data_IF_220964983108
#
_entry.id   IF_220964983108
#
_cell.length_a   1.000
_cell.length_b   1.000
_cell.length_c   1.000
_cell.angle_alpha   90.00
_cell.angle_beta   90.00
_cell.angle_gamma   90.00
#
_symmetry.space_group_name_H-M   'P 1'
#
loop_
_entity.id
_entity.type
_entity.pdbx_description
1 polymer ?
#
# COMPACT_ATOMS: atom_id res chain seq x y z
N UNK A 1 -25.34 4.16 -19.49
CA UNK A 1 -26.01 4.52 -18.57
C UNK A 1 -25.35 4.83 -17.20
N UNK A 2 -25.20 6.28 -16.80
CA UNK A 2 -24.01 6.29 -15.69
C UNK A 2 -24.09 5.28 -14.68
N UNK A 3 -23.30 4.71 -14.32
CA UNK A 3 -23.14 3.27 -13.26
C UNK A 3 -23.52 4.53 -11.67
N UNK A 4 -24.58 4.19 -11.08
CA UNK A 4 -24.59 4.61 -10.02
C UNK A 4 -23.53 4.58 -8.95
N UNK A 5 -22.81 5.11 -8.35
CA UNK A 5 -22.26 5.35 -6.66
C UNK A 5 -23.01 4.78 -6.02
N UNK A 6 -22.32 3.87 -5.12
CA UNK A 6 -22.98 3.16 -3.39
C UNK A 6 -23.30 4.33 -2.54
N UNK A 7 -22.88 5.20 -2.82
CA UNK A 7 -23.37 6.76 -1.69
C UNK A 7 -24.30 7.64 -2.15
N UNK A 8 -24.38 6.94 -3.41
CA UNK A 8 -25.67 7.90 -4.15
C UNK A 8 -26.75 7.41 -3.85
N UNK A 9 -27.76 8.65 -3.49
CA UNK A 9 -29.34 8.33 -2.56
C UNK A 9 -30.24 8.00 -3.93
N UNK A 10 -31.14 8.02 -4.26
CA UNK A 10 -31.85 7.54 -5.30
C UNK A 10 -32.33 8.50 -5.92
N UNK A 11 -31.74 9.30 -6.07
CA UNK A 11 -32.34 10.85 -6.87
C UNK A 11 -31.72 11.11 -8.33
N UNK A 12 -32.62 11.76 -9.12
CA UNK A 12 -32.56 11.74 -10.83
C UNK A 12 -31.27 12.54 -10.78
N UNK A 13 -30.54 13.32 -9.84
CA UNK A 13 -29.76 13.80 -10.25
C UNK A 13 -27.95 12.87 -10.90
N UNK A 14 -27.43 13.25 -11.60
CA UNK A 14 -26.28 12.56 -12.09
C UNK A 14 -25.47 14.29 -11.54
N UNK A 15 -23.78 14.09 -11.17
CA UNK A 15 -22.87 14.80 -10.74
C UNK A 15 -22.58 15.81 -12.06
N UNK A 16 -22.89 17.05 -11.82
CA UNK A 16 -21.77 17.52 -12.85
C UNK A 16 -20.70 16.87 -13.37
N UNK A 17 -19.75 16.88 -14.63
CA UNK A 17 -18.55 16.63 -15.32
C UNK A 17 -17.71 17.03 -14.47
N UNK A 18 -17.86 18.35 -14.18
CA UNK A 18 -16.42 19.34 -13.43
C UNK A 18 -16.37 18.69 -12.60
N UNK A 19 -17.32 18.16 -11.21
CA UNK A 19 -17.21 17.73 -10.06
C UNK A 19 -16.42 16.32 -10.06
N UNK A 20 -17.59 15.32 -11.35
CA UNK A 20 -16.77 14.43 -11.20
C UNK A 20 -15.42 13.91 -11.48
N UNK A 21 -15.08 14.85 -11.98
CA UNK A 21 -13.19 15.17 -12.13
C UNK A 21 -12.54 16.05 -11.40
N UNK A 22 -13.36 16.86 -10.51
CA UNK A 22 -12.76 17.42 -9.28
C UNK A 22 -12.75 16.19 -8.22
N UNK A 23 -13.51 15.42 -8.23
CA UNK A 23 -13.50 14.54 -7.01
C UNK A 23 -12.49 13.48 -7.07
N UNK A 24 -12.31 12.47 -8.42
CA UNK A 24 -11.73 11.62 -9.07
C UNK A 24 -10.09 12.24 -9.13
N UNK A 25 -10.02 13.37 -9.14
CA UNK A 25 -8.54 13.86 -9.55
C UNK A 25 -7.54 13.06 -10.12
N UNK A 26 -6.76 12.81 -9.57
CA UNK A 26 -5.29 11.81 -10.01
C UNK A 26 -5.94 10.80 -9.47
N UNK A 27 -6.31 10.28 -8.85
CA UNK A 27 -6.88 9.17 -8.11
C UNK A 27 -6.49 7.89 -9.12
N UNK A 28 -7.84 8.07 -10.31
CA UNK A 28 -7.55 7.11 -11.14
C UNK A 28 -6.24 6.82 -12.00
N UNK A 29 -5.47 7.66 -11.93
CA UNK A 29 -4.00 6.75 -12.05
C UNK A 29 -3.04 6.20 -11.12
N UNK A 30 -3.23 6.84 -9.63
CA UNK A 30 -2.09 6.49 -8.53
C UNK A 30 -2.92 5.12 -8.00
N UNK A 31 -4.33 5.06 -8.10
CA UNK A 31 -5.13 3.84 -7.64
C UNK A 31 -5.17 2.63 -8.37
N UNK A 32 -4.81 2.82 -9.73
CA UNK A 32 -4.03 1.53 -10.57
C UNK A 32 -3.36 0.71 -9.95
N UNK A 33 -2.31 1.05 -9.29
CA UNK A 33 -1.13 0.80 -8.80
C UNK A 33 -1.53 -0.04 -7.52
N UNK A 34 -2.98 0.63 -7.08
CA UNK A 34 -3.36 -0.37 -5.57
C UNK A 34 -4.17 -1.73 -5.73
N UNK A 35 -4.76 -1.72 -6.61
CA UNK A 35 -5.56 -2.58 -7.23
C UNK A 35 -5.51 -3.89 -6.43
N UNK A 36 -3.71 -4.65 -6.74
CA UNK A 36 -2.94 -6.09 -6.35
C UNK A 36 -3.71 -5.80 -4.51
N UNK A 37 -3.32 -4.93 -3.65
CA UNK A 37 -3.35 -4.56 -2.66
C UNK A 37 -4.76 -4.47 -2.10
N UNK A 38 -5.71 -3.96 -2.76
CA UNK A 38 -7.02 -3.85 -2.23
C UNK A 38 -7.63 -5.55 -2.43
N UNK A 39 -7.45 -5.96 -3.45
CA UNK A 39 -7.98 -7.44 -3.61
C UNK A 39 -7.35 -8.23 -2.58
N UNK A 40 -5.87 -8.29 -2.13
CA UNK A 40 -5.54 -8.71 -1.05
C UNK A 40 -5.85 -8.23 0.50
N UNK A 41 -6.29 -7.39 0.49
CA UNK A 41 -7.17 -7.08 1.46
C UNK A 41 -8.30 -7.26 1.76
N UNK A 42 -8.90 -7.18 0.53
CA UNK A 42 -10.53 -7.60 0.41
C UNK A 42 -10.64 -9.31 0.62
N UNK A 43 -9.80 -9.61 0.49
CA UNK A 43 -9.61 -11.67 0.39
C UNK A 43 -9.65 -12.05 1.85
N UNK A 44 -8.50 -11.00 2.57
CA UNK A 44 -8.24 -10.88 3.75
C UNK A 44 -9.35 -10.78 4.55
N UNK A 45 -10.02 -9.28 4.26
CA UNK A 45 -11.47 -9.49 4.94
C UNK A 45 -12.18 -10.50 4.84
N UNK A 46 -12.71 -10.91 3.91
CA UNK A 46 -13.50 -11.99 4.15
C UNK A 46 -12.98 -13.47 4.29
N UNK A 47 -11.92 -13.80 4.53
CA UNK A 47 -11.96 -14.77 5.49
C UNK A 47 -12.00 -14.86 6.86
N UNK A 48 -12.02 -13.51 7.21
CA UNK A 48 -12.32 -13.21 8.39
C UNK A 48 -13.96 -13.08 8.52
N UNK A 49 -14.56 -12.96 7.56
CA UNK A 49 -16.31 -12.69 7.56
C UNK A 49 -16.59 -13.49 7.72
N UNK A 50 -15.70 -14.83 6.80
CA UNK A 50 -16.59 -16.36 6.34
C UNK A 50 -16.51 -17.18 7.84
N UNK A 51 -14.72 -17.06 9.38
CA UNK A 51 -14.33 -17.28 10.05
C UNK A 51 -15.68 -16.78 10.99
N UNK A 52 -16.14 -15.63 10.47
CA UNK A 52 -16.95 -15.49 11.89
C UNK A 52 -19.05 -15.70 11.41
N UNK A 53 -18.74 -16.40 10.41
CA UNK A 53 -20.13 -16.72 10.13
C UNK A 53 -21.35 -16.15 9.40
N UNK A 54 -20.61 -14.74 8.85
CA UNK A 54 -21.00 -13.88 8.20
C UNK A 54 -21.20 -14.43 6.96
N UNK A 55 -20.63 -14.47 5.97
CA UNK A 55 -20.88 -15.22 4.68
C UNK A 55 -20.29 -16.49 5.16
N UNK A 56 -21.04 -17.45 4.12
CA UNK A 56 -21.26 -18.99 4.21
C UNK A 56 -19.99 -19.18 2.98
N UNK A 57 -19.93 -20.57 3.29
CA UNK A 57 -18.70 -21.20 2.18
C UNK A 57 -18.86 -20.91 0.67
N UNK A 58 -19.95 -20.97 0.17
CA UNK A 58 -20.39 -20.17 -1.13
C UNK A 58 -20.17 -19.24 -1.64
N UNK A 59 -20.99 -18.74 -0.76
CA UNK A 59 -19.96 -16.76 -1.11
C UNK A 59 -18.38 -16.21 -0.56
N UNK A 60 -17.86 -17.19 0.00
CA UNK A 60 -16.13 -17.28 0.03
C UNK A 60 -16.01 -17.61 -1.04
N UNK A 61 -16.24 -18.72 -1.58
CA UNK A 61 -15.55 -19.41 -2.57
C UNK A 61 -15.72 -18.14 -3.83
N UNK A 62 -17.14 -17.97 -4.14
CA UNK A 62 -17.66 -16.63 -5.26
C UNK A 62 -16.92 -15.44 -5.10
N UNK A 63 -16.40 -15.00 -3.98
CA UNK A 63 -15.59 -13.62 -3.46
C UNK A 63 -14.36 -14.12 -4.04
N UNK A 64 -13.40 -15.11 -3.83
CA UNK A 64 -12.00 -15.70 -3.91
C UNK A 64 -12.43 -15.68 -5.66
N UNK A 65 -13.19 -16.14 -6.23
CA UNK A 65 -13.22 -16.57 -7.93
C UNK A 65 -12.88 -14.86 -8.31
N UNK A 66 -14.23 -13.91 -7.68
CA UNK A 66 -14.27 -13.15 -8.15
C UNK A 66 -13.18 -12.00 -8.52
N UNK A 67 -12.21 -12.37 -7.14
CA UNK A 67 -11.05 -11.47 -6.90
C UNK A 67 -10.00 -12.32 -7.82
N UNK A 68 -9.62 -13.43 -8.37
CA UNK A 68 -8.70 -13.89 -8.75
C UNK A 68 -9.43 -13.51 -10.51
N UNK A 69 -10.41 -13.41 -11.17
CA UNK A 69 -10.94 -12.83 -11.99
C UNK A 69 -10.42 -11.43 -12.34
N UNK A 70 -10.80 -10.75 -11.20
CA UNK A 70 -10.12 -9.09 -11.38
C UNK A 70 -8.82 -8.67 -11.63
N UNK A 71 -7.88 -9.86 -10.56
CA UNK A 71 -6.35 -9.83 -10.73
C UNK A 71 -5.48 -10.65 -12.26
N UNK A 72 -6.72 -11.87 -13.24
CA UNK A 72 -6.65 -11.89 -14.25
C UNK A 72 -6.37 -10.63 -15.37
N UNK A 73 -7.69 -9.87 -15.36
CA UNK A 73 -7.91 -8.71 -16.22
C UNK A 73 -6.58 -7.52 -15.57
N UNK A 74 -6.34 -7.40 -14.54
CA UNK A 74 -5.54 -6.68 -13.99
C UNK A 74 -3.85 -6.91 -14.53
N UNK A 75 -3.40 -7.92 -14.84
CA UNK A 75 -2.36 -8.49 -15.51
C UNK A 75 -2.26 -8.64 -17.03
N UNK A 76 -3.47 -8.66 -17.37
CA UNK A 76 -3.70 -8.33 -18.85
C UNK A 76 -3.59 -6.78 -19.26
N UNK A 77 -3.69 -5.85 -18.49
CA UNK A 77 -4.36 -4.37 -18.43
C UNK A 77 -5.36 -4.09 -19.01
N UNK A 78 -6.77 -5.04 -18.84
CA UNK A 78 -7.90 -4.88 -19.04
C UNK A 78 -8.59 -4.42 -17.84
N UNK A 79 -8.19 -4.68 -16.67
CA UNK A 79 -8.58 -3.49 -15.74
C UNK A 79 -8.48 -2.05 -15.56
N UNK A 80 -8.83 -1.35 -16.24
CA UNK A 80 -8.58 0.15 -16.07
C UNK A 80 -9.17 1.40 -15.22
N UNK A 81 -9.08 1.99 -14.25
CA UNK A 81 -9.60 2.56 -14.11
C UNK A 81 -10.22 4.21 -14.35
N UNK A 82 -11.50 4.23 -14.75
CA UNK A 82 -12.59 5.30 -15.43
C UNK A 82 -12.53 6.21 -14.51
N UNK A 83 -12.69 7.59 -14.99
CA UNK A 83 -13.41 8.49 -14.14
C UNK A 83 -14.46 8.06 -13.62
N UNK A 84 -15.28 7.45 -14.16
CA UNK A 84 -16.59 6.96 -13.26
C UNK A 84 -16.45 6.06 -12.44
N UNK A 85 -15.49 5.29 -11.82
CA UNK A 85 -15.32 4.88 -10.85
C UNK A 85 -14.77 5.21 -9.62
N UNK A 86 -14.20 6.77 -9.88
CA UNK A 86 -13.91 7.15 -8.75
C UNK A 86 -12.09 7.09 -7.98
N UNK A 87 -12.32 5.69 -7.51
CA UNK A 87 -11.23 5.01 -7.04
C UNK A 87 -11.21 3.42 -7.37
N UNK A 88 -9.67 3.06 -7.05
CA UNK A 88 -9.80 1.57 -7.00
C UNK A 88 -10.65 0.53 -6.41
N UNK A 89 -11.44 0.88 -5.27
CA UNK A 89 -12.11 0.51 -4.39
C UNK A 89 -13.65 0.17 -4.58
N UNK A 90 -14.04 1.59 -5.35
CA UNK A 90 -14.88 1.71 -5.89
C UNK A 90 -15.71 0.96 -7.09
N UNK A 91 -14.11 0.32 -8.09
CA UNK A 91 -14.24 -0.26 -9.25
C UNK A 91 -14.56 -2.17 -9.30
N UNK A 92 -13.81 -2.23 -7.97
CA UNK A 92 -13.45 -3.86 -7.02
C UNK A 92 -14.95 -3.99 -6.78
N UNK A 93 -15.68 -3.24 -6.08
CA UNK A 93 -17.18 -3.41 -5.71
C UNK A 93 -17.50 -3.26 -6.63
N UNK A 94 -17.75 -2.78 -7.74
CA UNK A 94 -18.70 -2.77 -8.58
C UNK A 94 -18.88 -4.21 -9.62
N UNK A 95 -17.30 -4.59 -9.90
CA UNK A 95 -17.08 -5.64 -10.50
C UNK A 95 -17.54 -6.85 -10.36
N UNK A 96 -17.31 -7.10 -8.53
CA UNK A 96 -17.99 -8.44 -7.68
C UNK A 96 -19.84 -7.60 -7.32
N UNK A 97 -20.01 -6.94 -7.60
CA UNK A 97 -21.37 -7.05 -7.27
C UNK A 97 -21.89 -7.03 -8.48
N UNK A 98 -22.03 -6.65 -9.92
CA UNK A 98 -22.05 -7.12 -11.41
C UNK A 98 -22.37 -8.68 -11.75
N UNK A 99 -21.24 -9.03 -11.14
CA UNK A 99 -20.67 -10.57 -11.87
C UNK A 99 -21.08 -11.30 -10.57
N UNK A 100 -20.81 -11.43 -9.91
CA UNK A 100 -20.75 -11.93 -8.34
C UNK A 100 -21.65 -11.76 -7.53
N UNK A 101 -22.91 -10.91 -8.03
CA UNK A 101 -24.39 -10.46 -7.40
C UNK A 101 -23.66 -9.97 -5.65
N UNK A 102 -24.49 -10.68 -5.03
CA UNK A 102 -24.73 -9.97 -3.09
C UNK A 102 -23.55 -10.11 -2.30
N UNK A 103 -22.71 -11.34 -3.01
CA UNK A 103 -21.19 -10.71 -2.30
C UNK A 103 -20.41 -9.68 -2.42
N UNK A 104 -20.77 -9.00 -3.26
CA UNK A 104 -19.92 -7.40 -3.29
C UNK A 104 -20.75 -6.20 -2.53
N UNK A 105 -21.54 -6.67 -1.87
CA UNK A 105 -22.31 -5.88 -0.87
C UNK A 105 -22.22 -6.22 0.44
N UNK A 106 -21.96 -7.48 0.78
CA UNK A 106 -21.76 -8.44 1.93
C UNK A 106 -20.37 -8.10 2.44
N UNK A 107 -19.41 -8.16 1.56
CA UNK A 107 -17.82 -7.79 1.77
C UNK A 107 -18.00 -6.54 2.70
N UNK A 108 -18.69 -5.55 2.56
CA UNK A 108 -18.85 -4.31 3.36
C UNK A 108 -19.14 -5.05 4.68
N UNK A 109 -19.81 -5.45 4.90
CA UNK A 109 -20.07 -5.71 6.54
C UNK A 109 -19.59 -5.36 7.15
N UNK A 110 -19.84 -4.14 8.44
CA UNK A 110 -18.96 -4.11 9.28
C UNK A 110 -17.35 -3.32 8.45
N UNK A 111 -17.66 -3.07 7.65
CA UNK A 111 -15.82 -2.38 7.10
C UNK A 111 -16.54 -0.80 6.89
N UNK A 112 -15.61 0.32 6.62
CA UNK A 112 -14.79 1.30 6.42
C UNK A 112 -14.53 1.72 5.69
N UNK A 113 -14.64 2.19 3.98
CA UNK A 113 -13.75 2.90 3.24
C UNK A 113 -12.83 3.37 4.07
N UNK A 114 -12.64 4.13 4.73
CA UNK A 114 -11.27 4.44 5.52
C UNK A 114 -10.12 3.04 6.05
N UNK A 115 -10.54 2.16 6.69
CA UNK A 115 -10.04 0.74 6.68
C UNK A 115 -9.63 0.30 5.73
N UNK A 116 -10.48 0.41 4.78
CA UNK A 116 -9.92 -0.15 3.59
C UNK A 116 -8.72 0.12 3.04
N UNK A 117 -8.79 1.65 2.69
CA UNK A 117 -7.89 2.84 2.29
C UNK A 117 -6.75 2.33 2.89
N UNK A 118 -6.57 2.08 4.33
CA UNK A 118 -5.29 2.22 4.82
C UNK A 118 -5.26 0.95 4.80
N UNK A 119 -5.41 0.11 5.02
CA UNK A 119 -4.77 -1.57 4.66
C UNK A 119 -4.00 -1.48 3.58
N UNK A 120 -5.03 -1.16 2.14
CA UNK A 120 -4.45 -0.91 1.15
C UNK A 120 -3.13 -0.18 0.98
N UNK A 121 -2.93 1.21 1.56
CA UNK A 121 -2.04 1.76 1.40
C UNK A 121 -0.89 0.98 2.33
N UNK A 122 -1.04 0.00 3.40
CA UNK A 122 -0.43 -0.09 4.34
C UNK A 122 0.88 -1.60 3.64
N UNK A 123 -0.14 -2.53 2.26
CA UNK A 123 -0.05 -3.39 1.82
C UNK A 123 1.11 -2.70 0.74
N UNK A 124 0.80 -1.78 0.25
CA UNK A 124 1.46 -1.17 -0.76
C UNK A 124 2.85 -0.51 -0.68
N UNK A 125 2.78 0.62 0.90
CA UNK A 125 3.96 0.67 1.48
C UNK A 125 5.15 -0.73 1.40
N UNK A 126 4.43 -1.48 2.12
CA UNK A 126 5.53 -2.46 2.82
C UNK A 126 6.11 -3.19 1.54
N UNK A 127 5.24 -3.60 0.39
CA UNK A 127 6.18 -4.06 -0.85
C UNK A 127 6.81 -3.57 -1.16
N UNK A 128 6.61 -1.93 -1.41
CA UNK A 128 7.47 -1.33 -2.47
C UNK A 128 8.41 -0.78 -1.72
N UNK A 129 8.30 -0.92 0.26
CA UNK A 129 9.69 -0.79 0.92
C UNK A 129 10.54 -2.08 0.73
N UNK A 130 10.30 -2.93 0.94
CA UNK A 130 10.91 -4.00 0.76
C UNK A 130 11.70 -4.38 -0.73
N UNK A 131 11.32 -3.77 -1.71
CA UNK A 131 11.86 -3.43 -2.94
C UNK A 131 12.95 -2.67 -2.98
N UNK A 132 12.61 -1.67 -2.46
CA UNK A 132 13.29 -0.28 -2.52
C UNK A 132 14.68 -0.55 -1.53
N UNK A 133 14.66 -1.31 -0.68
CA UNK A 133 15.81 -1.49 0.12
C UNK A 133 16.50 -3.13 -0.49
N UNK A 134 15.80 -3.79 -0.99
CA UNK A 134 16.70 -5.44 -1.88
C UNK A 134 17.40 -4.03 -3.01
N UNK A 135 17.15 -3.65 -3.44
CA UNK A 135 17.74 -2.43 -4.82
C UNK A 135 18.82 -0.96 -4.11
N UNK A 136 18.95 -0.77 -3.04
CA UNK A 136 19.54 -0.38 -2.42
C UNK A 136 20.07 -1.19 -1.80
N UNK A 137 20.58 -2.08 -1.09
CA UNK A 137 21.19 -3.56 -0.99
C UNK A 137 22.14 -3.44 -2.30
N UNK A 138 21.60 -3.53 -3.08
CA UNK A 138 22.43 -4.34 -4.26
C UNK A 138 23.54 -2.70 -4.70
N UNK A 139 23.27 -1.43 -4.22
CA UNK A 139 23.71 -0.77 -5.25
C UNK A 139 24.81 -0.27 -4.03
N UNK A 140 24.71 -0.26 -2.61
CA UNK A 140 26.08 -0.31 -1.53
C UNK A 140 26.80 -1.76 -1.57
N UNK A 141 26.42 -2.60 -2.43
CA UNK A 141 27.31 -3.78 -2.42
C UNK A 141 28.28 -3.88 -3.86
N UNK A 142 27.78 -2.85 -4.96
CA UNK A 142 28.19 -2.52 -6.02
C UNK A 142 29.41 -1.41 -5.44
N UNK A 143 28.84 -0.17 -4.80
CA UNK A 143 29.40 0.60 -4.24
C UNK A 143 31.18 0.22 -3.15
N UNK A 144 30.59 -1.40 -2.72
CA UNK A 144 31.72 -1.59 -1.50
C UNK A 144 32.68 -2.47 -2.66
N UNK A 145 32.22 -2.87 -3.40
CA UNK A 145 33.02 -3.65 -4.49
C UNK A 145 33.99 -2.78 -5.56
N UNK A 146 33.29 -2.01 -5.83
CA UNK A 146 34.20 -0.68 -6.36
C UNK A 146 35.24 -0.11 -5.22
N UNK A 147 34.67 -0.06 -4.38
CA UNK A 147 35.57 0.81 -3.33
C UNK A 147 37.08 0.07 -2.96
N UNK A 148 37.10 -1.34 -2.41
CA UNK A 148 37.56 -2.53 -3.10
C UNK A 148 38.66 -2.40 -3.89
N UNK A 149 38.30 -2.48 -5.24
CA UNK A 149 38.82 -2.64 -6.54
C UNK A 149 39.96 -1.20 -6.50
N UNK A 150 39.32 -0.14 -6.09
CA UNK A 150 40.23 0.87 -6.20
C UNK A 150 40.81 1.55 -4.98
N UNK A 151 41.03 0.84 -3.94
CA UNK A 151 41.02 1.26 -2.06
C UNK A 151 42.65 1.94 -2.45
N UNK A 152 43.76 1.44 -2.96
CA UNK A 152 45.41 1.62 -3.31
C UNK A 152 45.19 2.95 -4.36
N UNK A 153 44.30 3.42 -4.90
CA UNK A 153 44.19 4.41 -6.55
C UNK A 153 44.21 5.58 -5.51
N UNK A 154 45.56 6.38 -5.61
CA UNK A 154 45.62 7.64 -4.66
C UNK A 154 44.53 8.94 -5.75
N UNK A 155 43.41 9.83 -5.06
CA UNK A 155 43.00 11.11 -5.81
C UNK A 155 43.43 12.05 -4.27
N UNK A 156 43.21 13.76 -4.95
CA UNK A 156 43.51 14.34 -4.40
C UNK A 156 42.72 14.59 -3.44
N UNK A 157 41.90 14.74 -2.54
CA UNK A 157 41.21 14.93 -1.32
C UNK A 157 41.03 17.11 -1.90
N UNK A 158 39.48 17.62 -1.44
CA UNK A 158 39.84 18.82 -1.74
C UNK A 158 38.79 19.83 -0.46
N UNK A 159 39.14 20.68 0.10
CA UNK A 159 38.27 21.76 0.83
C UNK A 159 38.25 23.09 0.33
N UNK A 160 36.98 23.64 0.46
CA UNK A 160 37.17 25.45 -0.02
C UNK A 160 37.15 25.28 -1.64
N UNK A 161 37.23 24.18 -2.16
CA UNK A 161 37.12 23.98 -4.02
C UNK A 161 38.40 24.05 -3.79
N UNK A 162 39.48 23.90 -3.12
CA UNK A 162 41.14 23.78 -3.16
C UNK A 162 41.37 22.76 -3.48
N UNK A 163 42.35 22.01 -3.55
CA UNK A 163 43.43 21.00 -3.14
C UNK A 163 43.58 20.93 -1.71
N UNK A 164 43.44 20.02 -1.11
CA UNK A 164 43.77 19.57 0.40
C UNK A 164 44.49 18.34 0.44
N UNK A 165 44.12 17.58 1.36
CA UNK A 165 45.00 16.24 1.59
C UNK A 165 44.82 15.12 0.48
N UNK A 166 45.76 13.99 0.62
CA UNK A 166 45.59 13.21 0.00
C UNK A 166 44.44 12.30 0.35
N UNK A 167 44.11 11.18 -0.49
CA UNK A 167 42.75 10.48 -0.29
C UNK A 167 43.24 9.29 -1.25
N UNK A 168 42.14 8.49 -1.18
CA UNK A 168 41.83 7.30 -2.22
C UNK A 168 41.15 7.23 -2.93
N UNK A 169 40.45 6.67 -4.28
CA UNK A 169 39.34 6.52 -4.89
C UNK A 169 38.30 5.61 -4.37
N UNK A 170 38.70 4.29 -3.42
CA UNK A 170 37.90 3.48 -2.53
C UNK A 170 37.74 3.94 -1.22
N UNK A 171 38.43 4.88 -0.44
CA UNK A 171 37.53 5.96 0.81
C UNK A 171 36.60 6.58 -0.12
N UNK A 172 36.42 7.36 -1.06
CA UNK A 172 35.30 8.17 -1.89
C UNK A 172 34.18 7.26 -1.95
N UNK A 173 34.99 6.00 -2.97
CA UNK A 173 32.99 5.04 -3.11
C UNK A 173 32.67 4.43 -1.47
N UNK A 174 33.60 4.32 -0.64
CA UNK A 174 33.08 3.88 0.87
C UNK A 174 32.19 4.61 1.30
N UNK A 175 32.34 5.87 1.11
CA UNK A 175 31.57 7.46 1.69
C UNK A 175 30.44 7.28 1.28
N UNK A 176 29.88 7.00 0.17
CA UNK A 176 28.38 6.70 -0.41
C UNK A 176 27.58 5.64 0.27
N UNK A 177 28.26 4.42 0.16
CA UNK A 177 27.89 3.35 0.56
C UNK A 177 27.85 3.05 2.19
N UNK A 178 28.53 3.58 3.02
CA UNK A 178 28.19 3.68 4.65
C UNK A 178 27.08 4.65 4.30
N UNK A 179 26.83 6.08 3.68
CA UNK A 179 25.51 6.87 3.96
C UNK A 179 24.27 6.25 3.43
N UNK A 180 24.24 5.30 2.05
CA UNK A 180 23.49 4.61 1.84
C UNK A 180 22.93 3.71 2.57
N UNK A 181 23.55 2.84 3.62
CA UNK A 181 23.58 1.88 4.30
C UNK A 181 22.55 2.07 5.58
N UNK A 182 23.14 3.46 5.73
CA UNK A 182 22.43 4.01 6.75
C UNK A 182 21.13 5.01 7.05
N UNK A 183 20.57 4.86 5.64
CA UNK A 183 19.29 5.75 5.25
C UNK A 183 18.86 4.18 4.88
N UNK A 184 19.08 2.96 4.83
CA UNK A 184 18.64 1.85 4.55
C UNK A 184 18.12 1.27 5.56
N UNK A 185 18.85 1.97 6.81
CA UNK A 185 18.44 1.07 8.15
C UNK A 185 17.19 2.04 8.77
N UNK A 186 17.07 3.52 8.27
CA UNK A 186 16.39 4.49 9.06
C UNK A 186 14.67 3.43 7.70
N UNK A 187 15.03 3.20 6.87
CA UNK A 187 13.86 3.27 6.12
C UNK A 187 13.34 1.69 6.72
N UNK A 188 13.84 0.41 6.66
CA UNK A 188 13.69 -0.57 7.39
C UNK A 188 12.94 -0.38 8.53
N UNK A 189 13.77 0.47 9.53
CA UNK A 189 13.26 1.01 10.91
C UNK A 189 11.51 1.77 10.87
N UNK A 190 11.79 2.27 9.84
CA UNK A 190 10.29 2.66 9.15
C UNK A 190 8.90 1.58 9.07
N UNK A 191 9.67 0.63 8.22
CA UNK A 191 8.69 -0.45 7.86
C UNK A 191 8.51 -1.34 8.87
N UNK A 192 8.91 -1.84 9.78
CA UNK A 192 9.13 -2.47 10.88
C UNK A 192 8.43 -2.20 12.10
N UNK A 193 8.46 -0.97 12.37
CA UNK A 193 7.76 -0.02 13.51
C UNK A 193 6.34 0.36 12.95
N UNK A 194 6.18 1.08 11.58
CA UNK A 194 5.04 1.50 11.67
C UNK A 194 4.32 0.83 10.45
N UNK A 195 5.19 0.38 8.98
CA UNK A 195 4.37 0.25 8.06
C UNK A 195 3.41 -1.44 8.64
N UNK A 196 3.95 -2.20 8.99
CA UNK A 196 4.09 -3.85 9.54
C UNK A 196 2.88 -3.50 10.40
N UNK A 197 1.97 -3.28 10.61
CA UNK A 197 0.75 -3.05 11.13
C UNK A 197 -0.43 -3.24 10.55
N UNK A 198 -1.55 -3.88 10.98
CA UNK A 198 -2.81 -3.86 10.26
C UNK A 198 -3.87 -3.28 11.13
N UNK A 199 -4.55 -2.36 9.82
CA UNK A 199 -5.51 -0.96 10.41
C UNK A 199 -7.15 -1.31 10.55
N UNK A 200 -6.73 -2.42 9.23
CA UNK A 200 -8.46 -3.29 8.88
C UNK A 200 -9.17 -3.82 10.26
N UNK A 201 -10.26 -4.02 10.06
CA UNK A 201 -11.45 -3.96 10.79
C UNK A 201 -11.19 -3.44 12.41
N UNK A 202 -10.93 -1.78 11.76
CA UNK A 202 -11.36 -0.93 12.70
C UNK A 202 -12.45 -0.39 12.49
N UNK A 203 -13.30 -0.52 11.41
CA UNK A 203 -14.09 0.04 10.82
C UNK A 203 -14.02 1.85 10.51
N UNK A 204 -15.05 2.69 11.02
CA UNK A 204 -14.52 3.97 10.66
C UNK A 204 -14.26 4.45 12.10
N UNK A 205 -13.61 3.94 12.46
CA UNK A 205 -12.72 4.60 13.56
C UNK A 205 -13.11 4.22 15.22
N UNK A 206 -14.12 3.27 15.21
CA UNK A 206 -15.30 3.20 16.42
C UNK A 206 -14.86 1.43 16.74
N UNK A 207 -14.30 0.79 15.63
CA UNK A 207 -14.46 -0.82 15.94
C UNK A 207 -15.31 -0.76 15.47
N UNK A 208 -16.05 -2.52 15.48
CA UNK A 208 -16.98 -3.38 15.42
C UNK A 208 -17.85 -3.88 16.30
N UNK A 209 -19.50 -4.16 16.02
CA UNK A 209 -20.36 -4.60 16.87
C UNK A 209 -20.09 -5.99 17.44
N UNK A 210 -19.34 -6.75 16.05
CA UNK A 210 -18.86 -8.09 15.76
C UNK A 210 -17.18 -8.28 16.98
N UNK A 211 -17.15 -9.30 17.17
CA UNK A 211 -16.10 -9.75 17.84
C UNK A 211 -15.27 -10.25 16.85
N UNK A 212 -14.63 -9.32 15.86
CA UNK A 212 -13.87 -9.78 14.84
C UNK A 212 -12.15 -10.48 15.23
N UNK A 213 -11.95 -11.40 15.15
CA UNK A 213 -9.95 -11.55 15.51
C UNK A 213 -9.89 -10.91 14.62
N UNK A 214 -8.78 -9.85 14.72
CA UNK A 214 -8.43 -8.68 14.03
C UNK A 214 -7.11 -9.25 14.26
N UNK A 215 -6.63 -9.88 15.22
CA UNK A 215 -5.05 -10.28 15.19
C UNK A 215 -5.03 -12.06 14.35
N UNK A 216 -5.64 -12.49 14.17
CA UNK A 216 -5.92 -13.34 12.71
C UNK A 216 -5.68 -12.72 11.41
N UNK A 217 -6.73 -11.74 11.37
CA UNK A 217 -6.64 -10.94 10.14
C UNK A 217 -5.20 -10.51 9.78
N UNK A 218 -4.81 -10.19 10.71
CA UNK A 218 -3.51 -9.54 10.65
C UNK A 218 -2.17 -10.91 10.31
N UNK A 219 -2.31 -12.01 10.58
CA UNK A 219 -1.43 -12.93 10.23
C UNK A 219 -2.00 -13.28 8.79
N UNK A 220 -2.78 -13.25 8.49
CA UNK A 220 -3.20 -14.13 7.24
C UNK A 220 -2.99 -13.13 6.35
N UNK A 221 -3.12 -11.95 6.26
CA UNK A 221 -2.48 -10.56 5.28
C UNK A 221 -0.55 -10.20 5.68
N UNK A 222 -0.25 -11.11 6.55
CA UNK A 222 1.13 -11.18 6.67
C UNK A 222 2.14 -9.72 7.26
N UNK A 223 1.20 -9.27 8.11
CA UNK A 223 1.53 -8.34 8.85
C UNK A 223 1.81 -8.48 10.15
N UNK A 224 3.32 -7.93 11.01
CA UNK A 224 3.54 -8.45 11.91
C UNK A 224 2.71 -8.29 13.13
N UNK A 225 1.64 -7.41 13.37
CA UNK A 225 1.10 -6.99 14.23
C UNK A 225 -0.39 -6.39 13.88
N UNK A 226 -0.91 -6.56 14.74
CA UNK A 226 -2.72 -5.51 15.12
C UNK A 226 -2.01 -4.22 15.05
N UNK A 227 -2.83 -2.93 14.54
CA UNK A 227 -3.09 -1.44 14.75
C UNK A 227 -4.08 -1.21 16.16
N UNK A 228 -3.85 -1.61 17.07
CA UNK A 228 -4.70 -1.71 17.90
C UNK A 228 -5.72 -0.87 18.48
N UNK A 229 -5.17 0.02 18.85
CA UNK A 229 -6.53 1.51 18.97
C UNK A 229 -6.83 1.84 17.99
N UNK A 230 -8.51 1.98 17.34
CA UNK A 230 -9.11 1.79 16.71
C UNK A 230 -9.79 3.82 15.66
N UNK A 231 -9.13 4.09 17.07
CA UNK A 231 -8.98 5.43 17.12
C UNK A 231 -8.00 6.08 16.17
N UNK A 232 -6.40 5.50 16.46
CA UNK A 232 -5.53 5.88 16.09
C UNK A 232 -5.06 4.82 14.48
N UNK A 233 -5.47 3.83 14.08
CA UNK A 233 -5.54 3.45 12.82
C UNK A 233 -5.94 4.52 11.72
N UNK A 234 -7.12 5.68 12.55
CA UNK A 234 -7.26 6.72 11.59
C UNK A 234 -6.26 8.11 12.01
N UNK A 235 -6.20 8.09 12.95
CA UNK A 235 -5.42 9.69 13.27
C UNK A 235 -4.33 9.62 12.73
N UNK A 236 -3.78 8.23 12.22
CA UNK A 236 -1.59 8.07 11.87
C UNK A 236 -2.11 8.26 10.50
N UNK A 237 -3.40 8.27 9.63
CA UNK A 237 -3.33 8.74 8.22
C UNK A 237 -2.63 10.10 8.18
N UNK A 238 -1.74 10.14 7.12
CA UNK A 238 -0.73 10.67 6.76
C UNK A 238 0.30 11.03 7.43
N UNK A 239 0.50 10.70 8.92
CA UNK A 239 1.92 10.81 9.27
C UNK A 239 2.75 9.18 8.71
N UNK A 240 1.92 8.11 8.57
CA UNK A 240 3.00 6.98 7.84
C UNK A 240 3.55 7.19 6.70
N UNK A 241 2.74 7.67 6.10
CA UNK A 241 2.83 7.66 4.70
C UNK A 241 3.76 9.26 3.92
N UNK A 242 3.98 10.19 5.61
CA UNK A 242 4.78 11.55 5.51
C UNK A 242 6.06 10.67 6.10
N UNK A 243 6.21 10.09 6.77
CA UNK A 243 7.93 9.38 7.24
C UNK A 243 8.36 8.47 6.00
N UNK A 244 7.49 7.72 5.28
CA UNK A 244 7.79 6.81 4.16
C UNK A 244 8.52 7.90 3.17
N UNK A 245 7.84 8.86 2.78
CA UNK A 245 8.30 9.96 2.25
C UNK A 245 9.47 11.04 2.29
N UNK A 246 9.55 11.24 3.78
CA UNK A 246 10.72 11.49 4.13
C UNK A 246 12.05 10.70 4.19
N UNK A 247 11.37 9.17 4.43
CA UNK A 247 12.87 8.72 4.37
C UNK A 247 13.36 8.15 3.15
N UNK A 248 12.77 8.01 1.89
CA UNK A 248 12.76 8.10 0.44
C UNK A 248 13.68 9.32 -0.05
N UNK A 249 13.29 10.31 0.46
CA UNK A 249 14.05 11.61 0.56
C UNK A 249 15.46 11.82 0.62
N UNK A 250 15.84 10.73 1.56
CA UNK A 250 17.46 10.97 1.97
C UNK A 250 18.09 9.93 1.37
N UNK A 251 17.35 8.94 0.81
CA UNK A 251 18.08 8.15 -0.40
C UNK A 251 18.49 8.53 -1.84
#
# INVERSE_FOLDING_TARGET
MSQKRLWQKKSEFSLHPVLEEFNAGDDIIYDQDLIPYDVEGTLGYGKMLHRHGVINDEDFETLKKGLDEIMELYNKGEFQLKLEDEDCHTKIEHYLTENHGEIGKKIHTARSRNDQVLVTMRLFMKDKLIHLKEKGLVLAKTLIETAKKYEFVPMPGYTHMQKAMPTTVGTWYASFAESLLDDLRILTAINDTLVDQNPLGSGAGYGSPFDFDRDKLSEDLGFARTQNNVMYCHNSRGKLEGMVVEACCQI
#
